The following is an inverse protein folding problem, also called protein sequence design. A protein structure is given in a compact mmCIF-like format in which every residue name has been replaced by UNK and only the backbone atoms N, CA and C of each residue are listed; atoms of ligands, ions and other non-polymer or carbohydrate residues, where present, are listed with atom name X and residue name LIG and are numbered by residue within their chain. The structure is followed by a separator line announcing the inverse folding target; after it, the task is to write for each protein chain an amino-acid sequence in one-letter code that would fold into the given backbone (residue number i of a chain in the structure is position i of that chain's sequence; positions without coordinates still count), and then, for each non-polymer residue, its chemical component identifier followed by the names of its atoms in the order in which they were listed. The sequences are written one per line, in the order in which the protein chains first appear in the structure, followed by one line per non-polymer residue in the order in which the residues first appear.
data_IF_603056099275
#
_entry.id   IF_603056099275
#
_cell.length_a   1.000
_cell.length_b   1.000
_cell.length_c   1.000
_cell.angle_alpha   90.00
_cell.angle_beta   90.00
_cell.angle_gamma   90.00
#
_symmetry.space_group_name_H-M   'P 1'
#
loop_
_entity.id
_entity.type
_entity.pdbx_description
1 polymer ?
#
# COMPACT_ATOMS: atom_id res chain seq x y z
N UNK A 1 6.71 -5.76 -21.42
CA UNK A 1 7.00 -6.74 -19.72
C UNK A 1 7.23 -5.48 -18.94
N UNK A 2 6.82 -5.75 -17.63
CA UNK A 2 7.20 -5.08 -16.59
C UNK A 2 7.82 -5.56 -15.66
N UNK A 3 8.10 -5.52 -14.38
CA UNK A 3 8.65 -6.20 -13.20
C UNK A 3 7.62 -6.21 -11.96
N UNK A 4 7.50 -6.83 -11.06
CA UNK A 4 6.52 -7.02 -10.36
C UNK A 4 7.67 -7.08 -9.00
N UNK A 5 6.71 -6.08 -8.15
CA UNK A 5 7.48 -5.67 -6.85
C UNK A 5 6.86 -6.36 -5.58
N UNK A 6 7.30 -7.47 -4.77
CA UNK A 6 6.74 -8.05 -3.62
C UNK A 6 6.86 -7.04 -2.94
N UNK A 7 5.78 -6.73 -1.94
CA UNK A 7 5.80 -5.74 -0.88
C UNK A 7 5.43 -5.89 0.52
N UNK A 8 5.04 -5.34 1.37
CA UNK A 8 6.66 -4.81 2.29
C UNK A 8 7.19 -6.16 3.32
N UNK A 9 8.55 -6.75 2.30
CA UNK A 9 9.04 -7.74 2.67
C UNK A 9 9.59 -7.98 4.23
N UNK A 10 9.13 -8.70 5.49
CA UNK A 10 7.72 -9.00 5.94
C UNK A 10 7.40 -8.84 7.07
N UNK A 11 6.27 -9.19 6.95
CA UNK A 11 5.56 -9.26 8.44
C UNK A 11 5.10 -7.81 8.77
N UNK A 12 4.59 -6.49 7.42
CA UNK A 12 4.33 -5.18 7.72
C UNK A 12 3.03 -5.45 8.04
N UNK A 13 1.96 -6.13 7.88
CA UNK A 13 0.44 -5.71 7.64
C UNK A 13 0.25 -6.07 9.29
N UNK A 14 0.82 -6.23 10.08
CA UNK A 14 0.93 -7.16 11.58
C UNK A 14 1.40 -6.42 12.49
N UNK A 15 1.72 -4.77 12.60
CA UNK A 15 1.87 -3.68 13.83
C UNK A 15 1.39 -4.36 15.01
N UNK A 16 2.39 -4.03 16.11
CA UNK A 16 1.66 -4.32 17.54
C UNK A 16 0.57 -3.11 17.88
N UNK A 17 0.93 -2.16 17.33
CA UNK A 17 -0.12 -1.02 17.90
C UNK A 17 -1.01 -0.98 16.38
N UNK A 18 -1.30 -1.78 15.41
CA UNK A 18 -2.36 -1.72 14.48
C UNK A 18 -1.49 0.24 13.98
N UNK A 19 -0.93 0.67 13.98
CA UNK A 19 -0.09 2.00 13.13
C UNK A 19 0.96 1.51 12.15
N UNK A 20 0.73 2.57 11.35
CA UNK A 20 1.56 2.27 9.91
C UNK A 20 3.08 2.55 10.43
N UNK A 21 4.13 1.47 9.94
CA UNK A 21 5.40 1.59 10.26
C UNK A 21 6.03 1.60 11.39
N UNK A 22 4.99 1.07 12.60
CA UNK A 22 4.99 0.76 13.91
C UNK A 22 5.90 -0.85 14.14
N UNK A 23 6.23 -1.51 15.24
CA UNK A 23 7.26 -2.56 15.17
C UNK A 23 6.13 -4.18 15.22
N UNK A 24 6.35 -5.00 14.80
CA UNK A 24 5.77 -6.05 14.78
C UNK A 24 6.17 -7.28 16.00
N UNK A 25 4.86 -7.97 16.14
CA UNK A 25 5.97 -8.90 16.98
C UNK A 25 5.76 -10.57 16.84
N UNK A 26 6.34 -11.57 15.94
CA UNK A 26 5.52 -12.10 15.33
C UNK A 26 6.07 -14.13 15.63
N UNK A 27 6.00 -14.96 16.16
CA UNK A 27 6.63 -15.69 16.27
C UNK A 27 7.39 -16.45 14.84
N UNK A 28 8.10 -17.41 14.95
CA UNK A 28 9.40 -17.97 14.09
C UNK A 28 8.24 -18.35 13.06
N UNK A 29 7.83 -19.72 13.51
CA UNK A 29 6.91 -20.15 13.13
C UNK A 29 5.44 -19.55 12.21
N UNK A 30 4.85 -18.45 12.60
CA UNK A 30 3.94 -17.78 12.23
C UNK A 30 4.72 -17.25 10.88
N UNK A 31 6.07 -16.65 11.21
CA UNK A 31 6.71 -15.65 10.16
C UNK A 31 7.33 -16.44 9.01
N UNK A 32 7.31 -17.75 9.46
CA UNK A 32 7.50 -18.55 8.15
C UNK A 32 6.48 -19.24 7.47
N UNK A 33 5.30 -19.51 7.92
CA UNK A 33 3.83 -20.16 7.40
C UNK A 33 3.06 -19.11 7.14
N UNK A 34 2.67 -18.15 7.28
CA UNK A 34 1.66 -16.94 7.39
C UNK A 34 2.58 -15.50 6.31
N UNK A 35 3.91 -15.19 6.61
CA UNK A 35 4.57 -14.11 5.85
C UNK A 35 5.00 -13.94 4.93
N UNK A 36 6.46 -15.20 5.28
CA UNK A 36 7.25 -15.62 4.52
C UNK A 36 6.35 -16.50 2.58
N UNK A 37 5.72 -17.51 3.60
CA UNK A 37 5.06 -18.01 2.04
C UNK A 37 4.57 -17.57 1.23
N UNK A 38 3.46 -16.70 1.28
CA UNK A 38 2.91 -16.00 0.16
C UNK A 38 4.28 -14.90 -0.82
N UNK A 39 5.31 -14.55 0.03
CA UNK A 39 6.19 -13.93 -1.03
C UNK A 39 7.01 -15.26 -1.71
N UNK A 40 7.55 -16.34 -1.04
CA UNK A 40 7.86 -17.42 -1.58
C UNK A 40 7.11 -17.73 -3.29
N UNK A 41 6.10 -17.92 -2.92
CA UNK A 41 4.92 -18.20 -4.35
C UNK A 41 5.02 -17.17 -4.78
N UNK A 42 5.20 -16.01 -4.85
CA UNK A 42 5.12 -15.01 -5.84
C UNK A 42 7.01 -14.50 -6.74
N UNK A 43 7.56 -15.42 -5.15
CA UNK A 43 9.34 -15.52 -6.16
C UNK A 43 9.14 -16.72 -7.11
N UNK A 44 8.48 -17.98 -6.99
CA UNK A 44 8.45 -19.08 -7.80
C UNK A 44 7.27 -18.33 -8.62
N UNK A 45 6.34 -17.80 -8.96
CA UNK A 45 5.83 -17.13 -10.42
C UNK A 45 6.58 -15.97 -10.88
N UNK A 46 7.97 -15.79 -10.64
CA UNK A 46 8.37 -15.09 -11.31
C UNK A 46 8.86 -13.62 -10.76
N UNK A 47 8.32 -13.37 -9.63
CA UNK A 47 8.58 -11.61 -8.95
C UNK A 47 10.10 -11.10 -9.24
N UNK A 48 10.90 -10.42 -10.01
CA UNK A 48 11.61 -10.08 -9.96
C UNK A 48 12.61 -8.96 -9.40
N UNK A 49 11.52 -8.04 -8.39
CA UNK A 49 11.89 -7.33 -7.13
C UNK A 49 11.27 -7.57 -6.07
N UNK A 50 11.17 -7.25 -5.04
CA UNK A 50 11.48 -7.68 -3.47
C UNK A 50 11.80 -6.42 -3.07
N UNK A 51 10.23 -5.35 -1.90
CA UNK A 51 10.71 -4.60 -1.29
C UNK A 51 10.77 -4.54 -0.03
N UNK A 52 11.55 -4.53 0.81
CA UNK A 52 12.11 -4.65 2.05
C UNK A 52 10.98 -3.53 3.13
N UNK A 53 10.27 -4.52 3.96
CA UNK A 53 9.44 -3.59 4.96
C UNK A 53 10.18 -2.36 5.80
N UNK A 54 9.48 -1.09 6.24
CA UNK A 54 9.93 -0.37 6.34
C UNK A 54 9.92 -0.26 8.25
N UNK A 55 9.24 -1.22 8.92
CA UNK A 55 9.24 -1.58 10.25
C UNK A 55 10.72 -2.63 11.29
N UNK A 56 10.59 -2.58 12.05
CA UNK A 56 11.12 -3.51 12.35
C UNK A 56 10.27 -5.13 13.41
N UNK A 57 10.74 -6.32 12.99
CA UNK A 57 10.10 -7.35 13.56
C UNK A 57 10.87 -8.04 14.78
N UNK A 58 10.14 -8.05 15.55
CA UNK A 58 10.92 -9.00 16.83
C UNK A 58 11.65 -8.31 17.19
N UNK A 59 11.81 -7.10 17.12
CA UNK A 59 12.87 -5.63 17.67
C UNK A 59 14.25 -5.83 16.74
N UNK A 60 13.94 -6.40 15.51
CA UNK A 60 15.22 -6.21 14.22
C UNK A 60 14.55 -5.44 13.30
N UNK A 61 15.16 -4.43 13.12
CA UNK A 61 14.45 -3.70 11.69
C UNK A 61 15.01 -4.74 10.84
N UNK A 62 13.90 -4.33 9.77
CA UNK A 62 13.95 -5.40 8.41
C UNK A 62 15.12 -5.23 7.74
N UNK A 63 15.53 -3.70 7.41
CA UNK A 63 16.90 -3.07 6.97
C UNK A 63 17.88 -3.89 6.94
N UNK A 64 18.36 -4.10 8.39
CA UNK A 64 19.78 -4.56 8.77
C UNK A 64 19.26 -5.90 9.28
N UNK A 65 18.48 -6.86 8.84
CA UNK A 65 18.32 -8.65 9.10
C UNK A 65 18.70 -8.79 8.35
N UNK A 66 20.17 -9.41 8.09
CA UNK A 66 20.73 -10.27 7.35
C UNK A 66 20.16 -11.56 7.18
N UNK A 67 19.61 -11.98 8.48
CA UNK A 67 19.13 -13.71 8.83
C UNK A 67 18.12 -13.83 7.59
N UNK A 68 16.79 -12.96 7.44
CA UNK A 68 15.79 -13.08 6.29
C UNK A 68 16.00 -12.46 5.22
N UNK A 69 17.00 -10.87 4.91
CA UNK A 69 17.41 -10.37 3.80
C UNK A 69 18.17 -11.74 3.12
N UNK A 70 19.35 -11.99 3.48
CA UNK A 70 20.40 -12.56 2.82
C UNK A 70 19.93 -14.49 2.77
N UNK A 71 19.31 -14.67 3.81
CA UNK A 71 19.51 -16.24 4.22
C UNK A 71 18.02 -16.74 4.03
N UNK A 72 17.40 -16.05 4.28
CA UNK A 72 16.02 -16.79 3.91
C UNK A 72 15.45 -16.35 2.09
N UNK A 73 15.70 -15.17 1.98
CA UNK A 73 15.34 -14.44 0.83
C UNK A 73 16.26 -14.96 -0.33
N UNK A 74 17.28 -15.15 -0.30
CA UNK A 74 18.28 -14.84 -1.44
C UNK A 74 19.12 -16.36 -1.54
N UNK A 75 19.59 -16.80 -0.81
CA UNK A 75 20.03 -17.82 -0.22
C UNK A 75 19.49 -19.35 -0.03
N UNK A 76 18.75 -19.24 0.87
CA UNK A 76 17.38 -20.38 0.78
C UNK A 76 16.78 -20.68 -0.35
N UNK A 77 16.45 -19.41 -1.11
CA UNK A 77 15.43 -19.69 -2.65
C UNK A 77 15.91 -20.06 -3.43
N UNK A 78 17.38 -19.46 -3.73
CA UNK A 78 18.04 -19.03 -4.83
C UNK A 78 17.40 -18.21 -5.30
N UNK A 79 16.65 -17.12 -5.09
CA UNK A 79 16.21 -16.29 -5.88
C UNK A 79 17.38 -14.88 -6.28
N UNK A 80 17.44 -14.96 -7.68
CA UNK A 80 18.26 -13.81 -7.90
C UNK A 80 17.83 -12.29 -8.86
N UNK A 81 17.05 -11.74 -8.02
CA UNK A 81 15.94 -10.31 -8.48
C UNK A 81 17.01 -9.77 -7.58
N UNK A 82 16.14 -8.21 -7.44
CA UNK A 82 16.50 -7.15 -6.86
C UNK A 82 15.89 -7.03 -5.67
N UNK A 83 16.92 -6.86 -4.01
CA UNK A 83 16.19 -6.49 -3.24
C UNK A 83 16.11 -4.65 -3.12
N UNK A 84 14.91 -4.03 -3.07
CA UNK A 84 15.08 -2.73 -2.90
C UNK A 84 14.52 -2.49 -1.29
N UNK A 85 15.10 -1.07 -1.25
CA UNK A 85 14.59 -0.45 -0.18
C UNK A 85 13.41 0.17 0.00
N UNK A 86 12.35 0.38 0.96
CA UNK A 86 11.38 1.51 1.10
C UNK A 86 12.00 2.72 1.02
N UNK A 87 10.87 4.33 1.11
CA UNK A 87 11.60 5.21 0.93
C UNK A 87 12.26 5.85 1.64
N UNK A 88 13.45 5.81 1.40
CA UNK A 88 14.58 6.58 2.65
C UNK A 88 14.82 6.01 3.96
N UNK A 89 14.66 4.74 3.74
CA UNK A 89 14.15 3.75 5.15
C UNK A 89 16.09 3.08 5.88
N UNK A 90 17.01 3.31 5.04
CA UNK A 90 18.09 3.47 4.74
C UNK A 90 18.24 4.42 6.39
N UNK A 91 18.38 5.82 5.88
CA UNK A 91 18.30 6.61 6.99
C UNK A 91 17.37 6.62 8.20
N UNK A 92 16.76 6.04 8.23
CA UNK A 92 15.41 5.36 9.33
C UNK A 92 16.53 4.35 10.00
N UNK A 93 17.36 3.37 9.95
CA UNK A 93 18.56 2.59 10.88
C UNK A 93 19.06 3.64 12.26
N UNK A 94 19.45 4.75 11.34
CA UNK A 94 20.12 5.70 12.21
C UNK A 94 18.62 6.88 13.21
N UNK A 95 18.14 7.63 12.39
CA UNK A 95 16.83 8.49 12.99
C UNK A 95 15.91 7.75 13.91
N UNK A 96 15.28 6.77 13.24
CA UNK A 96 14.10 5.80 14.08
C UNK A 96 14.90 4.74 14.66
N UNK A 97 15.15 4.14 14.19
CA UNK A 97 15.31 2.44 15.02
C UNK A 97 16.91 2.53 16.04
N UNK A 98 17.41 3.86 15.76
CA UNK A 98 18.73 3.76 16.37
C UNK A 98 19.74 3.08 16.77
N UNK A 99 19.76 1.90 15.72
CA UNK A 99 20.59 0.96 15.38
C UNK A 99 22.19 1.86 14.55
N UNK A 100 22.44 2.55 13.92
CA UNK A 100 23.36 2.99 13.35
C UNK A 100 23.79 4.23 14.19
N UNK A 101 25.16 4.75 13.96
CA UNK A 101 25.58 6.03 14.72
C UNK A 101 25.20 7.47 13.67
N UNK A 102 25.28 6.84 12.49
CA UNK A 102 25.39 7.49 11.36
C UNK A 102 24.52 7.72 10.06
N UNK A 103 24.56 8.53 9.24
CA UNK A 103 23.89 7.78 7.49
C UNK A 103 25.12 6.40 6.98
N UNK A 104 26.24 6.82 7.18
CA UNK A 104 26.80 5.97 6.45
C UNK A 104 27.31 4.74 7.28
N UNK A 105 27.16 4.86 8.46
CA UNK A 105 27.10 3.97 8.79
C UNK A 105 25.58 3.32 9.33
N UNK A 106 24.61 3.13 8.81
CA UNK A 106 23.30 3.04 8.32
C UNK A 106 23.45 2.32 6.88
N UNK A 107 24.12 2.87 6.06
CA UNK A 107 24.31 2.24 4.59
C UNK A 107 25.37 1.05 4.88
N UNK A 108 26.53 1.08 5.78
CA UNK A 108 26.91 -0.40 5.85
C UNK A 108 25.92 -1.50 6.25
N UNK A 109 25.29 -1.03 7.48
CA UNK A 109 24.71 -2.05 7.81
C UNK A 109 23.14 -2.65 7.22
N UNK A 110 22.54 -1.86 6.06
CA UNK A 110 21.83 -2.28 5.01
C UNK A 110 22.82 -2.75 3.78
N UNK A 111 23.79 -2.49 3.27
CA UNK A 111 24.34 -3.24 2.17
C UNK A 111 24.84 -4.55 2.65
N UNK A 112 25.16 -4.88 4.05
CA UNK A 112 25.79 -6.13 3.92
C UNK A 112 24.73 -6.94 4.79
N UNK A 113 24.08 -7.02 4.87
CA UNK A 113 22.06 -7.22 5.23
C UNK A 113 21.65 -7.89 4.02
N UNK A 114 22.25 -7.43 2.81
CA UNK A 114 21.38 -7.67 1.46
C UNK A 114 20.85 -6.89 0.56
N UNK A 115 20.19 -5.37 0.81
CA UNK A 115 20.26 -4.67 0.06
C UNK A 115 20.92 -4.70 -1.39
N UNK A 116 20.22 -4.63 -2.52
CA UNK A 116 20.66 -4.52 -3.50
C UNK A 116 21.03 -2.66 -4.28
N UNK A 117 19.73 -2.35 -4.03
CA UNK A 117 19.20 -0.80 -4.61
C UNK A 117 18.62 -0.08 -3.44
N UNK A 118 18.97 1.28 -3.14
CA UNK A 118 18.85 1.99 -2.23
C UNK A 118 17.95 3.25 -2.85
N UNK A 119 16.60 2.97 -2.14
CA UNK A 119 15.14 4.11 -2.45
C UNK A 119 15.54 5.18 -1.66
N UNK A 120 16.96 6.17 -2.55
CA UNK A 120 17.19 7.53 -1.57
C UNK A 120 16.74 9.01 -2.52
N UNK A 121 15.58 9.59 -1.85
CA UNK A 121 15.10 10.73 -2.96
C UNK A 121 15.55 11.98 -2.72
N UNK A 122 16.54 11.95 -1.46
CA UNK A 122 16.79 13.56 -1.00
C UNK A 122 18.47 13.99 -1.44
N UNK A 123 18.80 12.84 -1.77
CA UNK A 123 20.80 13.07 -1.74
C UNK A 123 21.37 12.46 -2.94
N UNK A 124 22.39 12.38 -3.16
CA UNK A 124 22.85 11.21 -3.85
C UNK A 124 24.61 11.09 -2.96
N UNK A 125 24.14 11.43 -1.57
CA UNK A 125 25.49 11.13 -0.21
C UNK A 125 25.52 9.97 -0.41
N UNK A 126 24.54 8.62 -0.84
CA UNK A 126 25.22 7.33 -0.68
C UNK A 126 26.26 6.65 -1.49
N UNK A 127 26.34 7.37 -2.44
CA UNK A 127 27.19 6.72 -3.28
C UNK A 127 28.50 7.45 -2.86
N UNK A 128 28.93 8.58 -2.42
CA UNK A 128 30.27 8.92 -1.50
C UNK A 128 30.49 7.74 -0.58
N UNK A 129 29.25 7.35 0.38
CA UNK A 129 29.33 6.61 1.37
C UNK A 129 29.79 4.64 1.13
N UNK A 130 29.42 4.67 0.11
CA UNK A 130 29.70 3.14 -0.42
C UNK A 130 31.07 3.26 -0.81
N UNK A 131 31.58 4.23 -1.78
CA UNK A 131 32.85 4.24 -1.91
C UNK A 131 33.95 4.54 -1.21
N UNK A 132 33.63 5.08 0.22
CA UNK A 132 34.25 4.88 1.63
C UNK A 132 34.09 3.72 2.38
N UNK A 133 33.23 3.16 2.28
CA UNK A 133 33.05 2.33 3.21
C UNK A 133 33.96 1.11 2.44
N UNK A 134 33.87 0.64 0.91
CA UNK A 134 34.70 -0.08 0.43
C UNK A 134 35.94 0.25 0.41
N UNK A 135 36.50 1.28 -0.05
CA UNK A 135 38.09 1.45 0.62
C UNK A 135 38.64 0.94 1.76
N UNK A 136 37.57 1.74 3.03
CA UNK A 136 37.63 0.93 4.35
C UNK A 136 37.28 -0.24 4.38
N UNK A 137 37.37 -1.21 3.46
CA UNK A 137 37.21 -2.69 3.83
C UNK A 137 36.14 -3.16 4.64
N UNK A 138 35.27 -2.43 4.95
CA UNK A 138 33.34 -1.77 5.55
C UNK A 138 32.46 -2.89 4.70
N UNK A 139 32.83 -2.95 3.44
CA UNK A 139 31.73 -3.43 2.56
C UNK A 139 32.31 -4.18 1.65
N UNK A 140 32.77 -5.37 1.45
CA UNK A 140 33.63 -6.33 0.50
C UNK A 140 32.73 -5.61 -1.10
N UNK A 141 34.03 -5.69 -2.07
CA UNK A 141 33.77 -5.23 -3.50
C UNK A 141 32.71 -6.33 -3.93
N UNK A 142 33.06 -8.14 -3.37
CA UNK A 142 31.99 -8.77 -3.92
C UNK A 142 30.75 -8.44 -3.55
N UNK A 143 30.08 -7.44 -2.76
CA UNK A 143 28.80 -7.45 -2.26
C UNK A 143 28.24 -6.34 -3.43
N UNK A 144 28.95 -5.66 -3.83
CA UNK A 144 28.60 -4.61 -4.68
C UNK A 144 28.69 -4.98 -5.93
N UNK A 145 29.46 -6.22 -6.57
CA UNK A 145 29.52 -6.87 -7.59
C UNK A 145 27.92 -7.59 -7.72
N UNK A 146 28.02 -8.27 -6.36
CA UNK A 146 26.29 -9.08 -6.54
C UNK A 146 25.24 -8.30 -6.59
N UNK A 147 24.90 -6.78 -6.12
CA UNK A 147 23.85 -5.86 -5.92
C UNK A 147 24.35 -5.60 -7.41
N UNK A 148 25.27 -5.21 -7.90
CA UNK A 148 25.02 -4.25 -9.48
C UNK A 148 24.53 -5.43 -10.79
N UNK A 149 25.09 -6.86 -10.45
CA UNK A 149 24.83 -8.14 -11.69
C UNK A 149 23.38 -8.17 -11.47
N UNK A 150 22.67 -8.27 -9.98
CA UNK A 150 21.11 -8.34 -9.88
C UNK A 150 20.04 -7.26 -10.77
N UNK A 151 20.91 -5.98 -10.36
CA UNK A 151 19.91 -4.86 -11.13
C UNK A 151 20.30 -5.05 -12.51
N UNK A 152 21.54 -5.25 -13.70
CA UNK A 152 21.98 -5.39 -14.36
C UNK A 152 21.10 -6.49 -15.06
N UNK A 153 21.09 -7.43 -14.38
CA UNK A 153 20.25 -8.81 -14.75
C UNK A 153 18.76 -8.36 -15.12
N UNK A 154 18.30 -7.75 -14.26
CA UNK A 154 16.95 -7.55 -14.24
C UNK A 154 16.77 -6.61 -15.11
N UNK A 155 17.57 -5.34 -15.79
CA UNK A 155 17.43 -4.50 -16.80
C UNK A 155 17.55 -5.37 -17.74
N UNK A 156 18.36 -6.37 -18.30
CA UNK A 156 18.50 -7.14 -19.12
C UNK A 156 17.23 -8.05 -19.92
N UNK A 157 16.66 -8.72 -18.32
CA UNK A 157 15.61 -9.28 -18.72
C UNK A 157 13.72 -8.59 -18.95
N UNK A 158 13.75 -7.13 -18.66
CA UNK A 158 13.07 -6.47 -19.00
C UNK A 158 13.61 -5.45 -20.39
N UNK A 159 14.63 -6.43 -21.38
CA UNK A 159 14.68 -5.94 -22.52
C UNK A 159 15.04 -3.91 -22.50
N UNK A 160 15.44 -3.29 -21.16
CA UNK A 160 15.65 -2.17 -20.88
C UNK A 160 17.10 -1.63 -21.56
N UNK A 161 17.80 -2.41 -22.14
CA UNK A 161 18.94 -1.82 -22.89
C UNK A 161 18.44 -1.43 -24.20
N UNK A 162 17.92 -2.33 -24.75
CA UNK A 162 17.43 -1.90 -26.05
C UNK A 162 15.47 -1.27 -26.15
N UNK A 163 14.92 -0.96 -25.23
CA UNK A 163 13.71 -0.95 -25.42
C UNK A 163 13.50 0.22 -23.92
N UNK A 164 14.01 0.89 -23.59
CA UNK A 164 14.14 1.79 -21.94
C UNK A 164 12.68 2.60 -22.08
N UNK A 165 12.04 3.06 -23.06
CA UNK A 165 10.67 3.66 -22.47
C UNK A 165 9.75 2.81 -23.83
N UNK A 166 8.48 2.77 -22.95
CA UNK A 166 7.15 2.45 -23.55
C UNK A 166 6.42 3.61 -23.81
N UNK A 167 5.43 3.51 -25.35
CA UNK A 167 4.85 4.57 -26.09
C UNK A 167 3.35 4.21 -25.59
N UNK A 168 2.60 4.55 -24.72
CA UNK A 168 1.33 4.83 -24.69
C UNK A 168 0.60 3.84 -26.25
N UNK A 169 0.56 4.23 -27.00
CA UNK A 169 -0.13 3.73 -28.48
C UNK A 169 0.18 2.43 -27.95
N UNK A 170 1.30 2.14 -28.11
CA UNK A 170 1.85 0.58 -28.15
C UNK A 170 0.36 -0.47 -27.19
N UNK A 171 -0.33 0.30 -26.16
CA UNK A 171 -1.37 -0.52 -25.12
C UNK A 171 -2.66 0.43 -25.45
N UNK A 172 -3.40 -0.47 -26.72
CA UNK A 172 -4.44 0.26 -26.92
C UNK A 172 -5.44 0.15 -25.87
N UNK A 173 -5.45 -0.82 -25.37
CA UNK A 173 -6.38 -1.28 -24.46
C UNK A 173 -6.17 -0.68 -22.77
N UNK A 174 -4.89 -0.23 -22.48
CA UNK A 174 -4.43 0.73 -21.45
C UNK A 174 -5.99 1.60 -20.84
N UNK A 175 -6.71 1.33 -19.76
CA UNK A 175 -7.76 2.54 -19.72
C UNK A 175 -8.69 2.67 -20.35
N UNK A 176 -9.18 1.36 -21.03
CA UNK A 176 -9.97 1.14 -22.07
C UNK A 176 -11.51 0.43 -21.26
N UNK A 177 -12.44 -0.02 -21.85
CA UNK A 177 -13.66 -0.74 -21.53
C UNK A 177 -13.39 -1.71 -21.07
N UNK A 178 -12.78 -2.69 -21.49
CA UNK A 178 -12.56 -4.01 -21.57
C UNK A 178 -11.82 -4.15 -19.89
N UNK A 179 -11.00 -3.55 -19.73
CA UNK A 179 -10.38 -2.97 -18.41
C UNK A 179 -11.36 -2.36 -17.06
N UNK A 180 -12.13 -1.42 -17.67
CA UNK A 180 -12.96 -0.64 -16.54
C UNK A 180 -14.26 -2.15 -16.37
N UNK A 181 -14.61 -2.58 -17.33
CA UNK A 181 -15.73 -4.11 -17.17
C UNK A 181 -14.80 -5.00 -15.96
N UNK A 182 -13.72 -5.48 -16.11
CA UNK A 182 -13.08 -6.42 -15.40
C UNK A 182 -13.06 -5.56 -13.97
N UNK A 183 -12.46 -4.57 -13.71
CA UNK A 183 -12.42 -3.83 -12.91
C UNK A 183 -13.86 -3.66 -11.85
N UNK A 184 -14.97 -3.11 -12.47
CA UNK A 184 -15.91 -3.14 -11.69
C UNK A 184 -16.49 -4.60 -11.37
N UNK A 185 -16.17 -5.58 -12.41
CA UNK A 185 -16.49 -6.79 -12.12
C UNK A 185 -15.98 -7.44 -10.81
N UNK A 186 -14.24 -7.12 -10.25
CA UNK A 186 -13.72 -7.55 -9.46
C UNK A 186 -14.34 -6.46 -7.91
N UNK A 187 -14.66 -5.47 -8.11
CA UNK A 187 -15.16 -4.96 -6.89
C UNK A 187 -16.44 -5.02 -6.67
N UNK A 188 -17.28 -5.34 -7.40
CA UNK A 188 -18.48 -6.00 -6.88
C UNK A 188 -18.47 -7.54 -6.30
N UNK A 189 -17.38 -8.42 -7.14
CA UNK A 189 -17.33 -9.96 -6.44
C UNK A 189 -16.50 -9.31 -4.96
N UNK A 190 -15.91 -8.69 -4.72
CA UNK A 190 -15.68 -8.00 -3.44
C UNK A 190 -16.03 -7.32 -2.43
N UNK A 191 -17.38 -7.31 -2.79
CA UNK A 191 -18.74 -6.72 -1.81
C UNK A 191 -18.85 -8.08 -0.89
N UNK A 192 -19.17 -8.03 0.44
CA UNK A 192 -19.71 -9.24 1.26
C UNK A 192 -20.46 -9.13 2.16
N UNK A 193 -21.79 -9.59 1.83
CA UNK A 193 -22.90 -9.88 2.95
C UNK A 193 -22.62 -10.08 4.26
N UNK A 194 -22.74 -9.48 4.63
CA UNK A 194 -22.36 -10.23 6.60
C UNK A 194 -23.89 -10.87 7.41
N UNK A 195 -25.06 -9.61 6.75
CA UNK A 195 -25.77 -10.14 7.67
C UNK A 195 -27.21 -9.88 6.20
N UNK A 196 -28.18 -10.33 6.38
CA UNK A 196 -29.73 -10.04 6.06
C UNK A 196 -30.67 -10.24 6.37
N UNK A 197 -30.94 -10.32 7.62
CA UNK A 197 -32.33 -10.74 8.36
C UNK A 197 -33.60 -9.62 7.86
N UNK A 198 -34.76 -10.50 7.33
CA UNK A 198 -35.75 -10.10 6.94
C UNK A 198 -35.92 -9.62 5.73
N UNK A 199 -34.66 -10.29 5.22
CA UNK A 199 -34.48 -10.34 3.80
C UNK A 199 -34.46 -8.46 2.81
N UNK A 200 -34.19 -7.44 3.53
CA UNK A 200 -34.42 -6.56 3.97
C UNK A 200 -33.21 -5.74 2.37
N UNK A 201 -32.42 -7.00 1.78
CA UNK A 201 -31.64 -6.24 0.70
C UNK A 201 -32.04 -7.64 -0.22
N UNK A 202 -32.32 -7.03 -1.55
CA UNK A 202 -31.89 -5.51 -2.14
C UNK A 202 -33.09 -4.84 -1.54
N UNK A 203 -33.28 -3.62 -1.51
CA UNK A 203 -34.15 -2.62 -1.40
C UNK A 203 -34.77 -2.48 -2.41
N UNK A 204 -35.84 -2.04 -1.80
CA UNK A 204 -37.03 -1.81 -2.98
C UNK A 204 -37.52 -0.55 -3.63
N UNK A 205 -37.44 -0.22 -4.39
CA UNK A 205 -38.12 1.08 -5.36
C UNK A 205 -39.10 1.56 -4.59
N UNK A 206 -39.14 2.82 -4.83
CA UNK A 206 -40.41 3.62 -3.84
C UNK A 206 -40.08 3.75 -2.47
N UNK A 207 -39.23 3.60 -1.90
CA UNK A 207 -38.99 4.06 -0.31
C UNK A 207 -38.10 5.12 -0.53
N UNK A 208 -38.40 6.07 0.78
CA UNK A 208 -37.68 7.01 0.89
C UNK A 208 -36.36 6.49 1.98
N UNK A 209 -35.31 6.96 1.65
CA UNK A 209 -33.73 6.23 2.02
C UNK A 209 -33.18 7.43 2.39
N UNK A 210 -32.29 7.03 3.66
CA UNK A 210 -32.01 7.83 4.03
C UNK A 210 -30.28 7.47 3.93
N UNK A 211 -29.52 8.30 3.62
CA UNK A 211 -27.96 8.02 3.57
C UNK A 211 -26.78 8.77 4.42
N UNK A 212 -26.29 7.76 5.67
CA UNK A 212 -26.26 8.76 6.59
C UNK A 212 -24.63 8.54 6.85
N UNK A 213 -23.44 8.67 7.57
CA UNK A 213 -22.35 8.22 7.90
C UNK A 213 -21.36 9.36 7.05
N UNK A 214 -19.99 9.38 7.14
CA UNK A 214 -18.62 10.33 6.90
C UNK A 214 -18.40 9.70 5.39
N UNK A 215 -18.95 8.66 4.96
CA UNK A 215 -18.56 7.88 3.80
C UNK A 215 -19.63 8.19 2.44
N UNK A 216 -20.59 8.68 3.11
CA UNK A 216 -22.09 8.45 1.74
C UNK A 216 -21.93 9.53 0.89
N UNK A 217 -20.79 10.38 1.18
CA UNK A 217 -21.08 11.53 -0.33
C UNK A 217 -19.39 12.04 -0.62
N UNK A 218 -18.43 10.62 -0.48
CA UNK A 218 -16.76 11.16 -0.50
C UNK A 218 -16.29 10.12 -1.47
N UNK A 219 -15.75 10.51 -2.14
CA UNK A 219 -15.14 9.62 -3.18
C UNK A 219 -13.48 9.07 -2.78
N UNK A 220 -12.85 9.98 -1.75
CA UNK A 220 -11.22 9.39 -1.54
C UNK A 220 -11.57 8.33 -0.47
N UNK A 221 -13.07 7.53 0.71
CA UNK A 221 -13.20 7.21 1.05
C UNK A 221 -13.77 5.50 0.45
N UNK A 222 -13.69 5.57 -0.79
CA UNK A 222 -13.85 4.50 -1.47
C UNK A 222 -13.38 4.29 -2.31
N UNK A 223 -11.91 4.66 -2.03
CA UNK A 223 -10.73 4.32 -2.71
C UNK A 223 -9.93 4.06 -1.40
N UNK A 224 -8.55 3.75 -1.42
CA UNK A 224 -7.54 3.57 -0.49
C UNK A 224 -6.55 4.29 -0.27
N UNK A 225 -5.20 3.92 -0.17
CA UNK A 225 -3.96 4.25 -0.26
C UNK A 225 -3.51 3.56 -1.71
N UNK A 226 -2.72 4.28 -2.39
CA UNK A 226 -2.30 3.96 -3.79
C UNK A 226 -3.04 4.09 -4.83
N UNK A 227 -4.32 4.71 -4.32
CA UNK A 227 -4.99 5.43 -5.72
C UNK A 227 -5.30 7.03 -5.99
N UNK A 228 -4.57 6.71 -7.14
CA UNK A 228 -4.16 8.08 -7.91
C UNK A 228 -3.10 8.62 -7.30
N UNK A 229 -2.60 8.98 -5.80
CA UNK A 229 -1.61 9.55 -4.82
C UNK A 229 -1.59 8.14 -4.46
N UNK A 230 -0.26 8.82 -3.34
CA UNK A 230 0.27 7.53 -2.22
C UNK A 230 -0.45 7.68 -0.88
N UNK A 231 -1.39 8.43 -0.86
CA UNK A 231 -2.36 8.44 0.70
C UNK A 231 -3.44 7.75 -0.24
N UNK A 232 -4.15 8.59 -1.13
CA UNK A 232 -5.73 8.41 -1.81
C UNK A 232 -6.60 9.68 -1.85
N UNK A 233 -5.73 10.49 -0.52
CA UNK A 233 -6.12 11.33 -0.55
C UNK A 233 -7.24 12.51 -1.45
N UNK A 234 -6.23 12.72 -2.73
CA UNK A 234 -6.96 13.44 -3.84
C UNK A 234 -7.69 12.91 -4.95
N UNK A 235 -8.17 11.75 -4.44
CA UNK A 235 -9.09 10.90 -4.95
C UNK A 235 -10.42 11.74 -5.67
N UNK A 236 -11.01 12.45 -5.64
CA UNK A 236 -11.86 13.77 -5.31
C UNK A 236 -11.40 14.43 -6.89
N UNK A 237 -10.16 14.67 -7.35
CA UNK A 237 -9.43 15.58 -8.24
C UNK A 237 -9.49 14.30 -9.34
N UNK A 238 -9.68 13.32 -9.91
CA UNK A 238 -9.42 12.40 -10.43
C UNK A 238 -10.14 11.19 -10.94
N UNK A 239 -11.02 11.17 -10.10
CA UNK A 239 -12.30 10.57 -10.37
C UNK A 239 -13.75 10.90 -10.47
N UNK A 240 -14.03 11.64 -10.77
CA UNK A 240 -15.23 12.49 -10.90
C UNK A 240 -16.10 12.14 -12.31
N UNK A 241 -15.53 11.19 -13.07
CA UNK A 241 -16.21 10.37 -13.65
C UNK A 241 -17.06 9.07 -13.10
N UNK A 242 -16.99 8.75 -11.43
CA UNK A 242 -17.39 7.90 -10.92
C UNK A 242 -17.98 8.69 -10.08
N UNK A 243 -19.26 7.47 -9.05
CA UNK A 243 -20.27 8.32 -8.78
C UNK A 243 -19.84 7.79 -7.14
N UNK A 244 -20.21 8.89 -5.90
CA UNK A 244 -20.34 8.77 -4.68
C UNK A 244 -21.30 7.45 -4.32
N UNK A 245 -21.30 7.18 -3.29
CA UNK A 245 -22.80 6.26 -2.85
C UNK A 245 -23.41 7.35 -3.06
N UNK A 246 -23.91 8.45 -2.46
CA UNK A 246 -24.83 9.23 -2.85
C UNK A 246 -25.74 9.30 -4.01
N UNK A 247 -24.56 9.36 -5.24
CA UNK A 247 -25.03 9.80 -6.25
C UNK A 247 -25.23 8.33 -7.31
N UNK A 248 -24.68 7.80 -6.72
CA UNK A 248 -25.10 5.70 -6.99
C UNK A 248 -26.60 5.69 -6.61
N UNK A 249 -27.08 6.06 -5.34
CA UNK A 249 -28.72 6.03 -4.59
C UNK A 249 -29.15 6.54 -5.55
N UNK A 250 -28.65 7.68 -5.88
CA UNK A 250 -29.64 8.66 -6.66
C UNK A 250 -30.16 8.38 -8.19
N UNK A 251 -28.77 8.24 -8.39
CA UNK A 251 -29.33 7.05 -9.79
C UNK A 251 -30.02 6.38 -9.93
N UNK A 252 -29.44 5.07 -8.74
CA UNK A 252 -30.60 3.82 -8.92
C UNK A 252 -32.27 4.13 -8.32
N UNK A 253 -32.31 5.17 -7.50
CA UNK A 253 -33.38 5.25 -6.34
C UNK A 253 -33.97 6.45 -6.82
N UNK A 254 -33.97 7.27 -7.77
CA UNK A 254 -34.02 8.45 -7.83
C UNK A 254 -33.88 9.57 -7.11
N UNK A 255 -33.79 10.79 -6.93
CA UNK A 255 -33.06 11.40 -6.39
C UNK A 255 -33.98 12.19 -5.21
N UNK A 256 -35.53 12.23 -5.66
CA UNK A 256 -36.31 12.53 -4.79
C UNK A 256 -36.69 11.66 -3.23
N UNK A 257 -35.96 10.47 -3.50
CA UNK A 257 -36.31 9.71 -2.35
C UNK A 257 -35.08 9.20 -1.44
N UNK A 258 -34.11 10.04 -2.05
CA UNK A 258 -32.86 9.79 -1.19
C UNK A 258 -32.51 11.32 -0.36
N UNK A 259 -31.88 11.47 0.85
CA UNK A 259 -32.20 12.03 1.79
C UNK A 259 -30.55 11.67 2.12
N UNK A 260 -29.89 13.11 2.07
CA UNK A 260 -28.62 12.84 2.67
C UNK A 260 -28.48 13.53 3.64
N UNK A 261 -28.12 13.11 4.97
CA UNK A 261 -27.78 14.19 6.70
C UNK A 261 -26.68 13.25 6.71
N UNK A 262 -25.00 13.39 6.54
CA UNK A 262 -24.42 12.74 6.84
C UNK A 262 -23.89 12.26 8.34
N UNK A 263 -24.36 13.22 9.27
CA UNK A 263 -24.13 13.59 10.83
C UNK A 263 -22.69 13.23 11.68
N UNK A 264 -22.08 12.75 10.35
CA UNK A 264 -20.53 12.97 10.99
C UNK A 264 -20.09 13.20 9.77
N UNK A 265 -18.49 13.86 9.88
CA UNK A 265 -17.96 14.06 8.60
C UNK A 265 -16.06 14.33 9.21
N UNK A 266 -15.28 13.75 8.11
CA UNK A 266 -13.89 14.01 8.78
C UNK A 266 -13.28 14.91 8.55
N UNK A 267 -12.53 15.45 9.50
CA UNK A 267 -11.79 16.80 9.72
C UNK A 267 -10.65 17.04 8.51
N UNK A 268 -10.80 16.94 7.47
CA UNK A 268 -9.86 17.29 6.07
C UNK A 268 -8.10 17.69 6.45
N UNK A 269 -8.65 18.85 7.22
CA UNK A 269 -6.84 19.40 7.28
C UNK A 269 -6.89 19.42 8.81
N UNK A 270 -7.32 18.56 9.44
CA UNK A 270 -6.96 18.26 10.80
C UNK A 270 -5.74 17.22 10.73
N UNK A 271 -5.53 16.79 12.06
CA UNK A 271 -4.46 15.90 12.03
C UNK A 271 -5.29 14.77 12.32
N UNK A 272 -4.74 13.82 12.34
CA UNK A 272 -5.36 12.04 12.10
C UNK A 272 -6.09 11.88 13.35
N UNK A 273 -6.44 12.41 14.62
CA UNK A 273 -6.63 12.06 15.36
C UNK A 273 -7.89 13.35 15.61
N UNK A 274 -7.73 14.54 14.81
CA UNK A 274 -8.92 15.54 15.26
C UNK A 274 -10.16 14.96 14.38
N UNK A 275 -11.09 15.20 14.70
CA UNK A 275 -12.68 14.90 14.56
C UNK A 275 -13.62 16.48 14.54
N UNK A 276 -14.25 16.26 13.49
CA UNK A 276 -15.33 17.13 13.37
C UNK A 276 -16.59 16.76 14.33
N UNK A 277 -17.29 17.97 14.42
CA UNK A 277 -17.84 18.13 15.91
C UNK A 277 -19.14 17.41 14.99
N UNK A 278 -19.59 16.24 15.76
CA UNK A 278 -20.46 15.54 15.18
C UNK A 278 -22.24 16.18 15.29
N UNK A 279 -22.80 15.74 14.42
CA UNK A 279 -24.23 16.61 14.28
C UNK A 279 -25.50 15.14 14.01
N UNK A 280 -25.37 14.57 15.23
CA UNK A 280 -25.84 13.33 15.43
C UNK A 280 -27.67 13.53 15.22
N UNK A 281 -28.04 14.67 15.59
CA UNK A 281 -29.08 15.33 15.99
C UNK A 281 -30.00 15.29 15.42
N UNK A 282 -29.33 15.92 13.79
CA UNK A 282 -29.85 16.00 12.76
C UNK A 282 -30.14 14.74 11.35
N UNK A 283 -29.15 13.88 11.66
CA UNK A 283 -29.37 12.29 10.70
C UNK A 283 -30.68 12.08 11.97
N UNK A 284 -30.45 12.05 12.84
CA UNK A 284 -31.45 11.45 13.76
C UNK A 284 -33.25 12.27 13.35
N UNK A 285 -33.35 13.26 13.26
CA UNK A 285 -34.10 13.80 12.28
C UNK A 285 -34.77 13.96 11.23
N UNK A 286 -33.87 13.83 10.33
CA UNK A 286 -34.37 13.24 9.28
C UNK A 286 -34.26 11.76 9.06
N UNK A 287 -33.93 10.80 9.81
CA UNK A 287 -33.95 9.41 9.79
C UNK A 287 -35.98 9.40 10.06
N UNK A 288 -36.59 10.22 10.67
CA UNK A 288 -38.21 9.97 10.86
C UNK A 288 -38.95 9.97 9.66
N UNK A 289 -38.09 10.94 8.20
CA UNK A 289 -38.81 11.15 7.21
C UNK A 289 -38.08 9.84 6.53
N UNK A 290 -37.59 8.81 6.68
CA UNK A 290 -36.99 7.61 5.66
C UNK A 290 -37.98 6.17 6.48
N UNK A 291 -37.62 5.75 4.80
CA UNK A 291 -38.27 4.20 5.60
C UNK A 291 -36.99 3.08 5.45
N UNK A 292 -36.03 3.42 5.18
CA UNK A 292 -34.35 2.75 5.19
C UNK A 292 -33.80 3.63 5.14
N UNK A 293 -32.61 2.89 6.29
CA UNK A 293 -31.66 4.38 6.96
C UNK A 293 -30.32 2.82 6.30
N UNK A 294 -29.25 3.91 5.47
CA UNK A 294 -28.16 3.26 5.07
C UNK A 294 -27.07 3.89 5.66
N UNK A 295 -26.21 3.63 6.55
CA UNK A 295 -25.05 4.31 7.96
C UNK A 295 -24.19 3.61 6.67
N UNK A 296 -23.52 4.62 5.64
CA UNK A 296 -22.08 4.52 5.32
C UNK A 296 -21.20 5.26 6.11
N UNK A 297 -20.38 4.16 7.11
CA UNK A 297 -18.72 3.75 7.65
C UNK A 297 -18.03 3.52 7.10
N UNK A 298 -16.82 4.01 7.93
CA UNK A 298 -15.42 3.13 7.22
C UNK A 298 -14.44 4.32 7.69
N UNK A 299 -13.34 4.65 7.52
CA UNK A 299 -12.12 5.05 7.84
C UNK A 299 -11.73 6.36 6.65
N UNK A 300 -11.26 7.05 6.55
CA UNK A 300 -10.50 8.17 5.72
C UNK A 300 -9.34 7.76 5.15
N UNK A 301 -9.04 8.10 4.37
CA UNK A 301 -7.87 7.71 3.60
C UNK A 301 -6.78 8.70 4.00
#
# INVERSE_FOLDING_TARGET
HIATSLKHFMGYGVPWTGKDRTPAYISPANLREKHFAPFLAGLQAGALTVMVNSASVNGMPMHANKEILTGWLKEETGWDGVLITDWADINNLYTREMVAKDKKDALRIAINAGIDMIMEPYSCDACGYLIELVKEGKIPMSRIDDACRRVLRMKYRLDLFKNPTQKLKNYPKFGGEEFAKLALEGATESMVLLKNEGNILPLQHGKKILLTGPNANQMRCLDGGWSYTWQGHRTDEFAGKYNTIYEAFCNEYGKENVILNQGVTYNEKGKYWEENEPQILGAVAAAKDADVIVACIGENS
#
